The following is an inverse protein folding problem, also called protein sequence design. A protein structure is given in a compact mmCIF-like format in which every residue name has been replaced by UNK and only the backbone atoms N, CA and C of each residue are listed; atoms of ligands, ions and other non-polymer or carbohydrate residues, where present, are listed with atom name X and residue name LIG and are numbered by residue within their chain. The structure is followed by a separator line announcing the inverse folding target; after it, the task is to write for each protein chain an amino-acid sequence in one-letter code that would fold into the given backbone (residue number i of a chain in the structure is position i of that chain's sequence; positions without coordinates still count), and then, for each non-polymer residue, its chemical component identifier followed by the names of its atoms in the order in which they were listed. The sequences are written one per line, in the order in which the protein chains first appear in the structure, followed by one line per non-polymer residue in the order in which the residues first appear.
data_IF_814833156528
#
_entry.id   IF_814833156528
#
_cell.length_a   1.000
_cell.length_b   1.000
_cell.length_c   1.000
_cell.angle_alpha   90.00
_cell.angle_beta   90.00
_cell.angle_gamma   90.00
#
_symmetry.space_group_name_H-M   'P 1'
#
loop_
_entity.id
_entity.type
_entity.pdbx_description
1 polymer ?
#
# COMPACT_ATOMS: atom_id res chain seq x y z
N UNK A 1 16.55 -3.38 3.98
CA UNK A 1 15.00 -3.53 3.61
C UNK A 1 14.78 -3.98 5.21
N UNK A 2 13.18 -3.41 5.24
CA UNK A 2 12.56 -3.60 6.14
C UNK A 2 11.44 -4.47 6.01
N UNK A 3 11.22 -5.75 6.07
CA UNK A 3 10.33 -6.57 5.96
C UNK A 3 8.84 -5.95 6.36
N UNK A 4 8.23 -5.86 5.57
CA UNK A 4 6.55 -4.68 4.88
C UNK A 4 5.84 -6.12 5.95
N UNK A 5 5.27 -6.33 6.83
CA UNK A 5 4.70 -6.80 7.87
C UNK A 5 3.40 -6.97 7.25
N UNK A 6 2.75 -8.29 7.67
CA UNK A 6 1.64 -8.85 6.90
C UNK A 6 1.58 -8.88 5.62
N UNK A 7 2.62 -8.40 4.74
CA UNK A 7 2.90 -8.85 3.05
C UNK A 7 2.37 -10.35 2.76
N UNK A 8 3.30 -11.18 3.43
CA UNK A 8 3.31 -12.85 3.75
C UNK A 8 1.96 -13.16 3.93
N UNK A 9 0.92 -13.15 4.51
CA UNK A 9 -0.68 -13.32 4.26
C UNK A 9 -1.67 -12.68 3.50
N UNK A 10 -0.80 -11.47 2.90
CA UNK A 10 -1.95 -12.02 1.63
C UNK A 10 -1.95 -12.32 0.48
N UNK A 11 -2.81 -12.92 -0.20
CA UNK A 11 -3.09 -14.01 -1.33
C UNK A 11 -2.39 -13.08 -2.67
N UNK A 12 -2.16 -13.92 -3.33
CA UNK A 12 -1.61 -13.43 -4.72
C UNK A 12 -2.31 -12.48 -5.64
N UNK A 13 -4.11 -12.11 -5.11
CA UNK A 13 -4.70 -11.59 -5.79
C UNK A 13 -4.76 -10.29 -4.91
N UNK A 14 -4.46 -9.61 -3.62
CA UNK A 14 -4.40 -9.18 -2.59
C UNK A 14 -3.21 -8.34 -2.84
N UNK A 15 -1.71 -9.21 -3.16
CA UNK A 15 -0.57 -8.54 -3.66
C UNK A 15 -0.27 -7.99 -5.25
N UNK A 16 -1.14 -7.95 -6.01
CA UNK A 16 -1.57 -8.17 -7.11
C UNK A 16 -1.66 -6.54 -7.29
N UNK A 17 -3.07 -6.19 -6.31
CA UNK A 17 -3.92 -4.96 -5.94
C UNK A 17 -2.67 -4.33 -5.11
N UNK A 18 -2.47 -4.32 -4.19
CA UNK A 18 -1.01 -3.79 -3.59
C UNK A 18 -0.38 -3.37 -4.54
N UNK A 19 0.86 -4.02 -5.34
CA UNK A 19 1.96 -3.27 -6.21
C UNK A 19 0.50 -2.70 -7.38
N UNK A 20 -0.41 -2.75 -7.86
CA UNK A 20 -0.69 -1.72 -8.43
C UNK A 20 -1.68 -0.35 -7.81
N UNK A 21 -1.82 -0.67 -6.51
CA UNK A 21 -2.28 0.59 -5.70
C UNK A 21 -1.12 1.36 -5.51
N UNK A 22 -0.07 0.88 -5.31
CA UNK A 22 1.08 1.44 -4.53
C UNK A 22 1.86 1.92 -6.04
N UNK A 23 2.15 1.58 -7.20
CA UNK A 23 2.31 2.31 -8.29
C UNK A 23 1.62 3.48 -8.61
N UNK A 24 0.06 3.02 -8.71
CA UNK A 24 -0.47 4.26 -8.88
C UNK A 24 -0.65 5.70 -8.05
N UNK A 25 -0.23 5.27 -6.45
CA UNK A 25 -0.28 6.44 -5.24
C UNK A 25 1.17 7.05 -6.14
N UNK A 26 2.10 6.33 -6.18
CA UNK A 26 3.30 7.01 -6.43
C UNK A 26 3.70 7.87 -8.07
N UNK A 27 2.65 7.28 -8.68
CA UNK A 27 2.48 8.09 -10.13
C UNK A 27 2.03 9.06 -10.07
N UNK A 28 0.62 9.28 -9.01
CA UNK A 28 0.27 10.45 -8.51
C UNK A 28 0.69 11.48 -7.67
N UNK A 29 1.82 11.26 -7.26
CA UNK A 29 2.51 12.18 -6.19
C UNK A 29 3.67 12.57 -6.73
N UNK A 30 4.09 13.77 -6.38
CA UNK A 30 5.57 14.44 -6.65
C UNK A 30 6.49 14.54 -6.16
N UNK A 31 7.84 14.39 -6.57
CA UNK A 31 9.30 14.75 -5.40
C UNK A 31 9.02 13.66 -4.38
N UNK A 32 9.13 14.99 -3.25
CA UNK A 32 9.84 14.75 -2.21
C UNK A 32 8.18 13.80 -1.48
N UNK A 33 7.13 13.98 -1.73
CA UNK A 33 5.61 12.97 -0.94
C UNK A 33 6.38 11.38 -1.72
N UNK A 34 6.45 11.33 -3.24
CA UNK A 34 6.73 9.92 -3.82
C UNK A 34 7.38 9.10 -2.40
N UNK A 35 8.78 9.89 -1.98
CA UNK A 35 9.84 9.27 -1.15
C UNK A 35 9.48 9.01 0.01
N UNK A 36 8.51 9.60 1.04
CA UNK A 36 7.72 9.24 2.07
C UNK A 36 6.82 7.89 1.98
N UNK A 37 5.88 8.00 0.80
CA UNK A 37 5.42 6.93 0.15
C UNK A 37 5.92 5.46 -0.31
N UNK A 38 7.30 5.22 -0.47
CA UNK A 38 8.27 4.69 -1.21
C UNK A 38 7.95 3.65 0.10
N UNK A 39 8.09 1.82 -0.63
CA UNK A 39 8.13 0.51 -0.19
C UNK A 39 8.89 0.63 0.87
N UNK A 40 10.03 1.49 0.70
CA UNK A 40 10.87 1.84 2.12
C UNK A 40 10.66 2.17 3.27
N UNK A 41 9.43 2.76 3.23
CA UNK A 41 8.67 3.25 4.34
C UNK A 41 7.52 2.81 4.35
N UNK A 42 6.41 1.38 3.92
CA UNK A 42 5.54 0.63 4.84
C UNK A 42 5.89 -0.55 5.43
N UNK A 43 5.08 -0.17 6.94
CA UNK A 43 5.50 -0.64 8.13
C UNK A 43 4.36 -2.08 7.89
N UNK A 44 3.64 -2.36 7.36
CA UNK A 44 2.38 -2.97 7.52
C UNK A 44 1.40 -2.86 6.28
N UNK A 45 1.23 -4.05 6.32
CA UNK A 45 -0.13 -4.27 4.78
C UNK A 45 -1.47 -5.05 5.46
N UNK A 46 -2.49 -4.90 5.38
CA UNK A 46 -3.77 -6.03 6.37
C UNK A 46 -4.58 -6.02 4.91
N UNK A 47 -4.86 -7.21 5.07
CA UNK A 47 -5.92 -7.62 3.60
C UNK A 47 -7.25 -7.27 4.55
N UNK A 48 -8.03 -6.49 3.80
CA UNK A 48 -9.38 -5.80 4.16
C UNK A 48 -10.52 -6.53 3.41
N UNK A 49 -10.83 -7.51 3.28
CA UNK A 49 -11.62 -8.90 2.54
C UNK A 49 -13.05 -8.51 2.06
N UNK A 50 -13.50 -7.39 3.30
CA UNK A 50 -14.78 -6.47 3.24
C UNK A 50 -15.04 -5.79 2.55
N UNK A 51 -13.84 -5.15 1.95
CA UNK A 51 -13.89 -3.81 1.03
C UNK A 51 -13.09 -4.49 -0.01
N UNK A 52 -12.83 -5.49 -0.09
CA UNK A 52 -11.90 -5.69 -1.39
C UNK A 52 -10.93 -5.11 -1.77
N UNK A 53 -10.03 -4.82 -0.46
CA UNK A 53 -9.08 -3.63 -0.41
C UNK A 53 -7.48 -4.37 0.36
N UNK A 54 -6.53 -3.57 0.31
CA UNK A 54 -5.70 -4.11 1.34
C UNK A 54 -5.06 -2.62 1.58
N UNK A 55 -5.34 -2.52 2.83
CA UNK A 55 -4.92 -1.53 3.97
C UNK A 55 -2.81 -1.19 3.76
N UNK A 56 -2.43 -0.17 4.14
CA UNK A 56 -0.94 0.24 3.85
C UNK A 56 -0.67 1.19 4.82
N UNK A 57 0.05 1.13 5.84
CA UNK A 57 0.78 1.77 6.80
C UNK A 57 2.24 2.21 6.36
N UNK A 58 2.07 3.42 6.52
CA UNK A 58 3.79 4.15 6.47
C UNK A 58 4.19 4.66 7.33
N UNK A 59 5.78 4.71 7.40
CA UNK A 59 6.29 5.12 8.83
C UNK A 59 5.60 6.63 9.02
N UNK A 60 5.32 7.46 8.31
CA UNK A 60 4.79 8.50 8.62
C UNK A 60 3.22 8.72 9.34
N UNK A 61 3.22 7.39 9.70
CA UNK A 61 1.87 7.43 10.39
C UNK A 61 0.54 7.51 9.48
N UNK A 62 0.32 7.84 8.30
CA UNK A 62 0.01 7.82 7.65
C UNK A 62 -0.70 6.16 7.08
N UNK A 63 -2.46 6.24 6.62
CA UNK A 63 -2.52 4.47 6.22
C UNK A 63 -2.99 5.21 4.50
N UNK A 64 -2.73 4.08 3.74
CA UNK A 64 -3.71 4.27 2.40
C UNK A 64 -4.44 2.92 2.06
N UNK A 65 -5.78 3.07 1.58
CA UNK A 65 -6.54 2.07 1.13
C UNK A 65 -6.04 1.36 -0.31
N UNK A 66 -5.57 0.70 -1.07
CA UNK A 66 -5.74 0.55 -1.91
C UNK A 66 -7.04 -0.62 -2.24
N UNK A 67 -7.41 -0.29 -3.19
CA UNK A 67 -8.47 -1.13 -3.86
C UNK A 67 -8.72 -1.41 -5.28
N UNK A 68 -9.23 -2.09 -5.91
CA UNK A 68 -9.89 -2.60 -7.74
C UNK A 68 -9.95 -1.00 -8.05
N UNK A 69 -10.43 -0.27 -7.59
CA UNK A 69 -11.01 1.35 -8.23
C UNK A 69 -9.76 2.09 -8.17
N UNK A 70 -9.15 2.03 -6.93
CA UNK A 70 -7.54 3.04 -6.85
C UNK A 70 -7.44 2.97 -5.66
N UNK A 71 -6.41 4.53 -5.11
CA UNK A 71 -6.07 4.33 -4.26
C UNK A 71 -7.20 5.48 -3.09
N UNK A 72 -7.48 5.37 -2.03
CA UNK A 72 -8.59 5.46 -1.13
C UNK A 72 -7.60 6.33 -0.25
N UNK A 73 -8.03 7.02 0.68
CA UNK A 73 -7.50 7.83 2.17
C UNK A 73 -8.41 7.46 3.20
#
# INVERSE_FOLDING_TARGET
MTPIAGYENLTDAERKLFIRGHHKLLSSLSGNERDQYGLGHVVEVKANSQESAVDVYFTNGQQRQYTAKGVGY
#
